data_IF_703471255388
#
_entry.id   IF_703471255388
#
_cell.length_a   1.000
_cell.length_b   1.000
_cell.length_c   1.000
_cell.angle_alpha   90.00
_cell.angle_beta   90.00
_cell.angle_gamma   90.00
#
_symmetry.space_group_name_H-M   'P 1'
#
loop_
_entity.id
_entity.type
_entity.pdbx_description
1 polymer ?
#
# COMPACT_ATOMS: atom_id res chain seq x y z
N UNK A 1 -23.87 10.06 -22.81
CA UNK A 1 -22.41 10.26 -22.65
C UNK A 1 -21.44 9.61 -22.53
N UNK A 2 -20.80 8.69 -22.94
CA UNK A 2 -20.08 8.08 -22.89
C UNK A 2 -18.82 8.47 -21.86
N UNK A 3 -18.61 8.07 -20.41
CA UNK A 3 -17.97 8.30 -19.30
C UNK A 3 -16.27 8.11 -19.92
N UNK A 4 -15.75 6.96 -20.47
CA UNK A 4 -14.52 6.87 -21.13
C UNK A 4 -13.95 8.44 -22.18
N UNK A 5 -14.95 8.51 -22.45
CA UNK A 5 -14.72 9.80 -23.71
C UNK A 5 -14.87 11.08 -22.98
N UNK A 6 -15.71 11.13 -21.84
CA UNK A 6 -16.01 12.39 -21.20
C UNK A 6 -14.59 12.60 -20.24
N UNK A 7 -13.92 11.80 -19.59
CA UNK A 7 -12.79 12.03 -19.04
C UNK A 7 -11.40 11.65 -19.76
N UNK A 8 -10.85 11.30 -20.88
CA UNK A 8 -10.27 11.02 -21.52
C UNK A 8 -8.72 10.96 -21.03
N UNK A 9 -8.73 12.50 -21.01
CA UNK A 9 -7.66 13.20 -20.65
C UNK A 9 -7.20 12.76 -19.31
N UNK A 10 -8.20 12.91 -18.01
CA UNK A 10 -7.98 12.59 -16.79
C UNK A 10 -7.25 10.69 -16.43
N UNK A 11 -8.37 10.03 -17.29
CA UNK A 11 -7.88 8.65 -17.45
C UNK A 11 -6.56 8.48 -17.97
N UNK A 12 -6.44 8.93 -19.31
CA UNK A 12 -4.75 9.16 -19.41
C UNK A 12 -3.86 9.22 -18.26
N UNK A 13 -4.13 10.68 -18.15
CA UNK A 13 -3.59 11.07 -16.84
C UNK A 13 -3.10 10.53 -15.33
N UNK A 14 -4.20 9.24 -15.54
CA UNK A 14 -4.48 8.58 -14.38
C UNK A 14 -3.43 7.06 -14.36
N UNK A 15 -3.65 6.99 -15.81
CA UNK A 15 -2.37 5.79 -15.84
C UNK A 15 -1.21 6.08 -16.08
N UNK A 16 -1.24 7.10 -16.76
CA UNK A 16 0.63 7.43 -16.44
C UNK A 16 1.32 7.78 -14.97
N UNK A 17 0.12 8.40 -14.20
CA UNK A 17 0.65 8.42 -12.57
C UNK A 17 0.74 7.29 -11.99
N UNK A 18 -0.05 6.46 -12.46
CA UNK A 18 0.04 4.80 -11.56
C UNK A 18 1.07 4.19 -12.50
N UNK A 19 1.33 3.96 -13.43
CA UNK A 19 2.34 3.80 -14.19
C UNK A 19 3.85 3.99 -13.74
N UNK A 20 3.98 5.40 -13.72
CA UNK A 20 5.09 5.48 -12.89
C UNK A 20 5.44 5.30 -11.45
N UNK A 21 4.14 5.06 -10.30
CA UNK A 21 4.61 4.82 -9.59
C UNK A 21 4.27 3.05 -9.50
N UNK A 22 3.95 2.25 -9.95
CA UNK A 22 3.65 0.86 -10.63
C UNK A 22 5.20 0.32 -11.11
N UNK A 23 6.12 0.89 -11.71
CA UNK A 23 6.92 1.08 -12.38
C UNK A 23 8.19 0.21 -11.49
N UNK A 24 8.33 0.87 -9.72
CA UNK A 24 8.88 0.90 -8.92
C UNK A 24 9.01 -0.01 -7.73
N UNK A 25 9.53 -1.43 -7.70
CA UNK A 25 9.26 -2.27 -7.01
C UNK A 25 10.06 -2.12 -5.71
N UNK A 26 10.70 -0.84 -5.32
CA UNK A 26 10.93 -0.29 -3.88
C UNK A 26 9.66 0.42 -3.61
N UNK A 27 9.10 0.81 -4.67
CA UNK A 27 7.95 1.61 -3.67
C UNK A 27 6.15 1.15 -3.77
N UNK A 28 6.12 -0.49 -4.58
CA UNK A 28 5.29 -0.96 -4.73
C UNK A 28 5.38 -2.47 -4.85
N UNK A 29 4.75 -3.63 -4.13
CA UNK A 29 5.11 -5.07 -4.42
C UNK A 29 3.54 -5.60 -4.92
N UNK A 30 4.15 -6.12 -6.15
CA UNK A 30 3.26 -6.62 -6.65
C UNK A 30 1.82 -6.07 -6.68
N UNK A 31 0.57 -6.63 -6.08
CA UNK A 31 -1.02 -6.04 -6.10
C UNK A 31 -0.73 -4.73 -5.07
N UNK A 32 0.26 -4.44 -3.92
CA UNK A 32 0.22 -3.89 -2.91
C UNK A 32 0.03 -2.15 -3.14
N UNK A 33 -0.20 -1.34 -2.28
CA UNK A 33 -0.55 0.40 -2.68
C UNK A 33 -2.09 0.33 -3.54
N UNK A 34 -2.01 1.46 -3.61
CA UNK A 34 -3.16 2.27 -4.39
C UNK A 34 -3.16 3.60 -4.94
N UNK A 35 -3.93 3.96 -6.27
CA UNK A 35 -3.94 4.72 -6.34
C UNK A 35 -5.15 5.72 -7.23
N UNK A 36 -5.17 7.12 -6.77
CA UNK A 36 -6.95 7.80 -7.45
C UNK A 36 -6.94 8.64 -8.26
N UNK A 37 -7.68 8.92 -9.28
CA UNK A 37 -8.12 10.41 -9.62
C UNK A 37 -9.65 10.86 -9.34
N UNK A 38 -9.16 12.16 -9.13
CA UNK A 38 -11.23 12.65 -8.95
C UNK A 38 -10.99 13.48 -10.58
N UNK A 39 -11.70 13.24 -10.61
CA UNK A 39 -12.57 13.82 -12.04
C UNK A 39 -13.65 15.00 -11.66
N UNK A 40 -13.42 16.08 -12.68
CA UNK A 40 -14.30 17.11 -12.58
C UNK A 40 -16.35 17.02 -11.90
N UNK A 41 -16.62 17.52 -11.34
CA UNK A 41 -17.99 16.69 -10.74
C UNK A 41 -18.23 16.22 -9.72
N UNK A 42 -18.31 14.49 -9.67
CA UNK A 42 -18.47 13.97 -8.59
C UNK A 42 -17.80 12.52 -8.14
N UNK A 43 -16.89 12.52 -9.71
CA UNK A 43 -15.98 10.89 -9.48
C UNK A 43 -15.08 11.06 -9.35
N UNK A 44 -14.96 9.80 -8.67
CA UNK A 44 -13.41 9.27 -8.61
C UNK A 44 -12.78 7.64 -9.40
N UNK A 45 -12.08 7.99 -9.75
CA UNK A 45 -10.99 6.76 -10.12
C UNK A 45 -10.06 5.90 -9.35
N UNK A 46 -9.99 4.85 -8.93
CA UNK A 46 -9.31 4.29 -7.95
C UNK A 46 -8.99 2.48 -8.46
N UNK A 47 -8.21 2.41 -7.93
CA UNK A 47 -7.02 1.12 -8.27
C UNK A 47 -8.06 0.08 -7.80
N UNK A 48 -8.94 -0.77 -8.52
CA UNK A 48 -9.57 -2.27 -7.95
C UNK A 48 -8.67 -2.59 -7.37
N UNK A 49 -9.39 -3.42 -6.48
CA UNK A 49 -8.52 -4.69 -5.53
C UNK A 49 -7.93 -5.97 -6.61
N UNK A 50 -6.37 -6.18 -6.07
CA UNK A 50 -6.33 -7.42 -6.91
C UNK A 50 -5.66 -7.24 -8.21
N UNK A 51 -5.02 -5.55 -8.60
CA UNK A 51 -4.52 -5.23 -10.14
C UNK A 51 -3.21 -4.39 -9.24
N UNK A 52 -2.62 -4.37 -9.67
CA UNK A 52 -0.88 -3.67 -9.97
C UNK A 52 -1.42 -2.18 -10.40
N UNK A 53 -0.49 -1.22 -9.92
CA UNK A 53 -0.50 -0.04 -10.87
C UNK A 53 -0.22 0.44 -12.29
N UNK A 54 0.41 -0.78 -12.22
CA UNK A 54 1.17 -0.80 -13.69
C UNK A 54 0.19 -1.70 -14.85
N UNK A 55 -0.76 -1.81 -13.88
CA UNK A 55 -2.19 -2.72 -14.77
C UNK A 55 -3.30 -1.36 -15.59
N UNK A 56 -3.04 -0.12 -14.63
CA UNK A 56 -4.37 0.79 -15.01
C UNK A 56 -4.14 1.11 -16.61
N UNK A 57 -4.92 1.07 -16.91
CA UNK A 57 -5.49 2.11 -18.10
C UNK A 57 -6.71 2.73 -18.61
N UNK A 58 -6.80 3.32 -19.27
CA UNK A 58 -8.19 4.52 -19.51
C UNK A 58 -9.51 3.46 -19.24
N UNK A 59 -9.22 2.09 -19.66
CA UNK A 59 -10.60 1.10 -19.61
C UNK A 59 -10.18 -0.03 -19.15
N UNK A 60 -9.16 0.34 -17.62
CA UNK A 60 -9.25 -1.40 -16.47
C UNK A 60 -8.46 -1.11 -15.78
N UNK A 61 -8.64 -2.28 -15.13
CA UNK A 61 -8.14 -1.94 -13.58
C UNK A 61 -8.70 -0.96 -12.57
N UNK A 62 -9.44 -0.04 -12.86
CA UNK A 62 -9.50 0.34 -11.63
C UNK A 62 -11.47 0.41 -11.33
N UNK A 63 -11.54 1.05 -10.30
CA UNK A 63 -13.59 0.78 -10.43
C UNK A 63 -13.75 2.26 -10.03
N UNK A 64 -15.19 3.29 -10.46
CA UNK A 64 -15.75 4.29 -10.19
C UNK A 64 -16.65 4.52 -9.29
N UNK A 65 -16.54 5.92 -7.82
CA UNK A 65 -17.14 6.03 -6.66
C UNK A 65 -17.41 7.37 -7.33
N UNK A 66 -18.41 7.85 -6.46
CA UNK A 66 -19.20 8.86 -6.27
C UNK A 66 -18.27 8.83 -5.12
N UNK A 67 -17.49 10.00 -5.16
CA UNK A 67 -16.29 10.63 -3.89
C UNK A 67 -16.86 11.29 -2.82
N UNK A 68 -17.73 12.16 -3.47
CA UNK A 68 -18.73 13.10 -2.63
C UNK A 68 -19.81 12.19 -1.28
N UNK A 69 -20.05 11.47 -1.85
CA UNK A 69 -20.66 10.12 -0.85
C UNK A 69 -19.74 9.77 -0.09
N UNK A 70 -18.94 9.32 -0.33
CA UNK A 70 -17.50 8.50 0.67
C UNK A 70 -16.79 9.82 1.62
N UNK A 71 -16.67 11.14 0.89
CA UNK A 71 -16.22 11.67 2.14
C UNK A 71 -17.23 12.57 2.77
N UNK A 72 -18.87 12.82 2.54
CA UNK A 72 -19.84 13.11 3.22
C UNK A 72 -19.85 12.13 4.50
N UNK A 73 -19.82 10.78 4.27
CA UNK A 73 -20.13 9.51 5.65
C UNK A 73 -18.69 10.22 6.75
N UNK A 74 -17.88 10.04 6.12
CA UNK A 74 -16.62 9.90 6.61
C UNK A 74 -15.98 12.02 7.57
N UNK A 75 -16.66 12.66 7.25
CA UNK A 75 -16.50 14.01 7.63
C UNK A 75 -17.92 14.15 8.37
N UNK A 76 -18.76 13.49 8.44
CA UNK A 76 -20.29 13.79 9.15
C UNK A 76 -20.97 12.41 10.27
N UNK A 77 -19.40 12.03 10.34
CA UNK A 77 -19.83 10.76 11.41
C UNK A 77 -18.21 10.59 11.98
N UNK A 78 -18.56 10.34 13.07
CA UNK A 78 -17.31 9.22 14.17
C UNK A 78 -17.49 7.93 13.80
N UNK A 79 -16.14 6.89 13.90
CA UNK A 79 -16.21 5.79 13.71
C UNK A 79 -16.74 5.18 14.93
N UNK A 80 -16.61 5.70 16.04
CA UNK A 80 -18.06 5.02 17.52
C UNK A 80 -19.14 5.72 17.63
N UNK A 81 -20.00 6.10 15.99
CA UNK A 81 -21.31 6.38 15.70
C UNK A 81 -22.08 4.46 14.92
N UNK A 82 -20.50 3.41 15.17
CA UNK A 82 -21.07 2.37 14.22
C UNK A 82 -21.31 1.32 14.98
N UNK A 83 -21.91 -0.03 15.57
CA UNK A 83 -21.65 -0.73 16.09
C UNK A 83 -20.38 -1.76 15.38
N UNK A 84 -20.66 -1.66 13.79
CA UNK A 84 -19.21 -2.26 13.34
C UNK A 84 -18.76 -1.14 11.98
N UNK A 85 -18.19 -0.14 12.12
CA UNK A 85 -17.62 0.25 11.24
C UNK A 85 -17.17 0.27 10.08
N UNK A 86 -16.46 -1.00 9.68
CA UNK A 86 -15.91 -1.83 8.26
C UNK A 86 -16.77 -2.55 7.75
N UNK A 87 -17.86 -3.28 8.19
CA UNK A 87 -19.13 -2.98 7.53
C UNK A 87 -19.97 -1.96 7.07
N UNK A 88 -20.09 -0.87 8.04
CA UNK A 88 -21.22 0.07 7.88
C UNK A 88 -20.24 1.20 6.21
N UNK A 89 -18.75 1.57 6.59
CA UNK A 89 -17.53 2.24 5.60
C UNK A 89 -18.25 1.30 4.13
N UNK A 90 -18.10 -0.20 4.61
CA UNK A 90 -18.05 -0.97 3.01
C UNK A 90 -19.17 -1.38 2.29
N UNK A 91 -20.54 -1.05 3.25
CA UNK A 91 -21.77 -0.45 2.53
C UNK A 91 -21.75 0.72 1.96
N UNK A 92 -21.39 1.75 2.45
CA UNK A 92 -21.26 3.37 1.75
C UNK A 92 -20.30 3.04 0.64
N UNK A 93 -18.76 2.45 0.40
CA UNK A 93 -18.38 2.51 -0.59
C UNK A 93 -18.61 1.47 -1.72
N UNK A 94 -19.92 0.57 -1.24
CA UNK A 94 -20.40 0.06 -2.59
C UNK A 94 -21.43 0.67 -3.10
N UNK A 95 -22.50 1.29 -2.19
CA UNK A 95 -23.25 2.33 -2.86
C UNK A 95 -22.81 3.31 -3.51
N UNK A 96 -21.95 4.40 -3.44
CA UNK A 96 -21.03 4.82 -4.22
C UNK A 96 -20.57 4.48 -5.53
N UNK A 97 -20.56 3.05 -5.39
CA UNK A 97 -20.02 2.41 -7.22
C UNK A 97 -20.93 3.16 -8.25
N UNK A 98 -19.89 3.89 -9.31
CA UNK A 98 -20.82 3.86 -10.50
C UNK A 98 -20.57 2.47 -11.40
N UNK A 99 -21.46 1.91 -12.54
CA UNK A 99 -21.07 1.26 -13.17
C UNK A 99 -20.92 2.08 -14.63
N UNK A 100 -20.02 1.50 -15.42
CA UNK A 100 -19.62 2.59 -16.63
C UNK A 100 -19.69 1.49 -17.59
N UNK A 101 -20.17 2.06 -18.60
CA UNK A 101 -20.04 1.07 -20.14
C UNK A 101 -18.79 1.26 -20.80
N UNK A 102 -17.84 0.28 -20.49
CA UNK A 102 -16.81 -0.07 -21.25
C UNK A 102 -15.66 -0.10 -19.89
N UNK A 103 -16.16 -0.70 -18.72
CA UNK A 103 -15.27 -1.10 -17.58
C UNK A 103 -16.20 -2.46 -16.96
N UNK A 104 -15.04 -3.47 -16.30
CA UNK A 104 -15.64 -4.48 -15.89
C UNK A 104 -15.89 -3.62 -14.66
N UNK A 105 -16.85 -4.54 -14.21
CA UNK A 105 -17.44 -4.76 -12.62
C UNK A 105 -16.10 -4.51 -11.52
N UNK A 106 -15.39 -4.41 -11.46
CA UNK A 106 -14.74 -4.42 -10.28
C UNK A 106 -14.67 -3.83 -9.18
N UNK A 107 -14.20 -4.76 -8.00
CA UNK A 107 -14.05 -4.61 -6.45
C UNK A 107 -13.14 -3.33 -6.52
N UNK A 108 -13.89 -2.08 -5.86
CA UNK A 108 -12.43 -0.56 -5.21
C UNK A 108 -11.56 -1.18 -4.35
N UNK A 109 -10.34 -0.92 -4.45
CA UNK A 109 -9.64 -0.73 -3.02
C UNK A 109 -10.24 -0.50 -1.72
N UNK A 110 -10.42 -1.25 -0.73
CA UNK A 110 -10.65 -1.01 0.45
C UNK A 110 -10.47 0.12 1.05
N UNK A 111 -9.54 0.97 0.59
CA UNK A 111 -9.35 2.01 1.13
C UNK A 111 -9.38 3.26 0.17
N UNK A 112 -10.65 3.08 -0.80
CA UNK A 112 -11.28 4.09 -1.38
C UNK A 112 -11.79 5.55 -0.24
N UNK A 113 -11.83 4.87 0.58
CA UNK A 113 -12.50 5.76 1.83
C UNK A 113 -11.64 7.17 2.04
N UNK A 114 -10.45 7.22 2.04
CA UNK A 114 -9.44 8.11 2.64
C UNK A 114 -9.07 8.50 1.46
N UNK A 115 -9.47 8.22 0.19
CA UNK A 115 -8.68 8.52 -1.21
C UNK A 115 -9.40 9.53 -1.02
N UNK A 116 -11.49 9.31 -0.85
CA UNK A 116 -12.17 10.23 -0.99
C UNK A 116 -11.92 11.61 -0.31
N UNK A 117 -11.38 11.85 1.15
CA UNK A 117 -10.97 12.91 1.39
C UNK A 117 -9.55 13.78 1.23
N UNK A 118 -8.71 13.06 0.20
CA UNK A 118 -7.69 14.12 -0.03
C UNK A 118 -7.88 14.78 -1.86
N UNK A 119 -6.81 15.23 -2.26
CA UNK A 119 -6.34 15.95 -3.15
C UNK A 119 -6.97 15.27 -4.42
N UNK A 120 -7.10 16.56 -5.79
CA UNK A 120 -7.35 15.53 -7.07
C UNK A 120 -6.61 14.01 -7.38
N UNK A 121 -5.07 14.03 -6.69
CA UNK A 121 -4.65 12.75 -7.00
C UNK A 121 -4.12 12.18 -6.19
N UNK A 122 -3.90 10.80 -5.53
CA UNK A 122 -3.62 10.12 -4.22
C UNK A 122 -2.93 9.11 -4.67
N UNK A 123 -1.23 9.60 -4.06
CA UNK A 123 -0.32 8.28 -4.47
C UNK A 123 -0.41 7.56 -3.19
N UNK A 124 -0.89 6.15 -3.28
CA UNK A 124 -0.67 5.64 -1.76
C UNK A 124 0.38 4.06 -2.16
N UNK A 125 1.62 3.99 -1.32
CA UNK A 125 2.46 3.36 -1.65
C UNK A 125 3.15 2.51 -0.37
N UNK A 126 3.47 1.34 -0.22
CA UNK A 126 4.71 1.19 0.50
C UNK A 126 5.63 0.74 0.52
N UNK A 127 6.41 2.23 0.19
CA UNK A 127 7.77 2.32 -0.44
C UNK A 127 8.41 2.01 1.05
N UNK A 128 9.35 1.20 0.28
CA UNK A 128 10.78 0.87 0.95
C UNK A 128 11.68 1.71 1.97
N UNK A 129 11.63 2.98 1.42
CA UNK A 129 11.93 3.98 1.84
C UNK A 129 11.02 4.73 2.87
N UNK A 130 9.92 4.85 2.90
CA UNK A 130 8.70 5.77 4.00
C UNK A 130 8.69 4.52 5.41
N UNK A 131 8.63 2.77 4.81
CA UNK A 131 8.65 2.06 5.55
C UNK A 131 9.69 1.89 6.76
N UNK A 132 11.01 2.53 6.23
CA UNK A 132 12.25 2.54 6.87
C UNK A 132 11.45 3.84 8.63
N UNK A 133 10.96 4.83 8.25
CA UNK A 133 10.37 5.89 9.42
C UNK A 133 9.00 4.94 9.69
N UNK A 134 8.40 4.19 9.05
CA UNK A 134 6.68 4.13 9.68
C UNK A 134 7.09 3.11 10.17
N UNK A 135 7.89 1.83 9.66
CA UNK A 135 8.23 0.95 10.58
C UNK A 135 9.16 0.63 12.11
N UNK A 136 10.00 1.36 12.08
CA UNK A 136 10.19 1.76 12.67
C UNK A 136 10.10 2.03 14.71
N UNK A 137 10.43 1.87 15.80
CA UNK A 137 10.20 2.23 16.95
C UNK A 137 10.21 3.92 17.38
N UNK A 138 10.58 4.73 15.97
CA UNK A 138 10.76 5.76 16.42
C UNK A 138 10.44 7.09 15.31
N UNK A 139 9.00 6.05 14.63
CA UNK A 139 8.60 6.86 13.33
C UNK A 139 8.56 8.17 13.35
N UNK A 140 7.72 9.04 14.56
CA UNK A 140 8.08 10.22 14.78
C UNK A 140 8.73 11.33 14.65
N UNK A 141 10.04 10.73 15.62
CA UNK A 141 11.04 11.04 15.40
C UNK A 141 11.76 11.49 14.13
N UNK A 142 11.95 10.23 13.56
CA UNK A 142 12.25 9.86 11.68
C UNK A 142 12.01 10.48 10.52
N UNK A 143 10.62 10.44 10.92
CA UNK A 143 9.58 11.48 9.65
C UNK A 143 10.41 13.12 10.54
N UNK A 144 9.78 13.47 11.49
CA UNK A 144 10.30 14.90 11.15
C UNK A 144 11.66 14.97 10.81
N UNK A 145 12.80 14.45 11.30
CA UNK A 145 14.17 14.37 11.07
C UNK A 145 14.05 14.66 9.38
N UNK A 146 13.67 13.26 8.68
CA UNK A 146 13.79 13.59 7.16
C UNK A 146 13.02 14.43 6.50
N UNK A 147 11.75 14.88 7.32
CA UNK A 147 11.12 16.04 6.57
C UNK A 147 10.63 17.13 7.06
N UNK A 148 11.90 18.02 8.06
CA UNK A 148 12.22 19.00 8.84
C UNK A 148 12.19 20.20 7.58
N UNK A 149 12.55 20.04 6.90
CA UNK A 149 12.90 20.91 5.53
C UNK A 149 12.08 20.88 4.35
N UNK A 150 11.18 20.18 4.02
CA UNK A 150 10.22 19.85 3.14
C UNK A 150 9.57 20.47 2.98
N UNK A 151 9.28 21.28 2.11
CA UNK A 151 8.59 22.64 1.70
C UNK A 151 7.02 22.00 1.29
N UNK A 152 6.21 21.64 2.03
CA UNK A 152 5.12 20.74 2.55
C UNK A 152 4.49 20.36 3.86
N UNK A 153 3.63 20.01 4.10
CA UNK A 153 3.15 19.59 4.89
C UNK A 153 2.89 17.73 5.48
N UNK A 154 3.84 17.42 6.72
CA UNK A 154 3.92 16.11 6.93
C UNK A 154 2.99 15.54 8.52
N UNK A 155 2.53 14.34 8.12
CA UNK A 155 2.20 13.77 9.41
C UNK A 155 2.33 12.72 9.46
N UNK A 156 2.17 11.82 10.90
CA UNK A 156 2.17 10.65 10.86
C UNK A 156 0.84 10.41 11.71
N UNK A 157 0.22 9.11 11.25
CA UNK A 157 -1.04 8.48 11.65
C UNK A 157 -0.74 7.55 12.57
N UNK A 158 -0.99 6.73 13.39
CA UNK A 158 -0.90 5.76 14.50
C UNK A 158 -1.24 4.47 13.13
N UNK A 159 -0.70 3.60 13.90
CA UNK A 159 -1.07 2.51 13.45
C UNK A 159 -2.76 1.66 13.29
N UNK A 160 -3.42 1.77 12.28
CA UNK A 160 -4.60 1.41 12.15
C UNK A 160 -5.10 0.31 11.12
N UNK A 161 -5.79 -0.53 11.07
CA UNK A 161 -6.36 -2.07 10.35
C UNK A 161 -6.34 -0.87 9.08
N UNK A 162 -6.27 -1.29 7.82
CA UNK A 162 -6.73 -0.87 6.39
C UNK A 162 -8.35 -1.17 6.03
N UNK A 163 -8.99 0.22 5.88
CA UNK A 163 -9.91 0.06 5.53
C UNK A 163 -11.28 1.62 6.56
N UNK A 164 -12.24 1.27 6.96
CA UNK A 164 -12.89 2.56 7.37
C UNK A 164 -12.47 3.29 9.22
N UNK A 165 -11.95 1.98 9.63
CA UNK A 165 -11.07 2.49 10.95
C UNK A 165 -9.98 3.85 10.20
N UNK A 166 -8.85 3.09 9.64
CA UNK A 166 -8.39 4.12 8.57
C UNK A 166 -8.94 5.32 8.54
N UNK A 167 -9.87 5.26 7.80
CA UNK A 167 -10.16 6.80 6.80
C UNK A 167 -10.63 7.60 7.96
N UNK A 168 -11.35 7.16 9.18
CA UNK A 168 -11.35 7.94 10.59
C UNK A 168 -10.52 8.62 10.81
N UNK A 169 -9.25 7.86 11.09
CA UNK A 169 -7.88 8.09 11.72
C UNK A 169 -7.17 8.97 10.94
N UNK A 170 -7.51 9.52 9.74
CA UNK A 170 -6.96 9.93 8.94
C UNK A 170 -7.87 11.19 8.59
N UNK A 171 -9.33 11.19 8.55
CA UNK A 171 -9.92 12.27 8.91
C UNK A 171 -9.31 13.08 9.64
N UNK A 172 -9.55 12.42 11.50
CA UNK A 172 -8.72 13.24 12.75
C UNK A 172 -7.42 13.93 12.32
N UNK A 173 -6.55 13.08 11.75
CA UNK A 173 -5.28 13.74 11.98
C UNK A 173 -5.08 15.17 10.49
N UNK A 174 -6.39 14.75 9.75
CA UNK A 174 -6.17 15.67 8.57
C UNK A 174 -6.89 17.01 9.32
N UNK A 175 -7.78 16.99 10.00
CA UNK A 175 -8.37 18.11 11.26
C UNK A 175 -7.40 18.64 12.02
N UNK A 176 -6.89 17.78 12.72
CA UNK A 176 -5.68 18.18 13.84
C UNK A 176 -4.99 19.09 13.21
N UNK A 177 -4.26 18.45 11.82
CA UNK A 177 -3.12 18.95 11.58
C UNK A 177 -3.33 20.77 10.92
N UNK A 178 -4.76 20.73 10.26
CA UNK A 178 -5.33 21.77 9.40
C UNK A 178 -5.22 22.96 10.31
N UNK A 179 -6.41 22.45 11.58
CA UNK A 179 -6.57 23.39 12.92
C UNK A 179 -4.88 23.95 13.33
N UNK A 180 -3.88 22.92 13.70
CA UNK A 180 -2.63 23.41 14.40
C UNK A 180 -2.26 24.83 13.21
N UNK A 181 -2.02 23.84 12.18
CA UNK A 181 -1.05 24.51 11.07
C UNK A 181 -1.68 25.26 10.10
N UNK A 182 -3.31 25.70 9.89
CA UNK A 182 -3.56 26.63 9.20
C UNK A 182 -3.67 25.75 7.57
N UNK A 183 -3.30 24.94 7.39
CA UNK A 183 -3.06 24.63 6.09
C UNK A 183 -3.00 22.66 6.40
N UNK A 184 -3.44 22.19 4.99
CA UNK A 184 -3.13 20.16 5.03
C UNK A 184 -2.12 19.49 4.85
N UNK A 185 -1.64 18.61 5.26
CA UNK A 185 -0.48 18.06 5.24
C UNK A 185 -0.87 17.74 3.20
N UNK A 186 0.51 17.48 2.62
CA UNK A 186 0.45 16.49 1.44
C UNK A 186 1.36 15.38 1.55
N UNK A 187 1.71 15.42 2.70
CA UNK A 187 2.22 13.42 2.92
C UNK A 187 1.34 13.32 4.02
N UNK A 188 1.49 12.14 4.07
CA UNK A 188 0.52 11.41 5.47
C UNK A 188 1.97 10.04 5.18
N UNK A 189 2.54 10.07 6.81
CA UNK A 189 3.09 8.42 6.94
C UNK A 189 2.18 7.51 7.78
N UNK A 190 2.31 6.47 7.35
CA UNK A 190 1.17 5.04 8.55
C UNK A 190 1.73 4.37 8.73
N UNK A 191 2.23 4.74 10.07
CA UNK A 191 2.70 3.61 10.67
C UNK A 191 2.64 1.77 10.58
N UNK A 192 3.79 1.60 10.85
CA UNK A 192 3.80 -0.05 9.25
C UNK A 192 2.81 -0.35 8.60
N UNK A 193 2.49 0.73 7.63
CA UNK A 193 1.92 0.46 6.18
C UNK A 193 2.68 0.70 5.38
N UNK A 194 3.15 2.59 5.35
CA UNK A 194 3.18 3.21 3.97
C UNK A 194 3.29 4.78 4.45
N UNK A 195 2.92 5.13 2.99
CA UNK A 195 3.44 6.38 3.04
C UNK A 195 2.06 7.16 1.65
N UNK A 196 1.59 8.23 2.21
CA UNK A 196 0.41 9.03 1.20
C UNK A 196 0.94 9.99 0.54
N UNK A 197 0.79 10.46 -0.35
CA UNK A 197 0.47 11.74 -0.83
C UNK A 197 0.02 11.99 -2.19
N UNK A 198 -0.42 13.29 -2.09
CA UNK A 198 -1.39 14.17 -2.68
C UNK A 198 -1.56 14.95 -3.35
N UNK A 199 -1.95 15.39 -4.43
CA UNK A 199 -1.86 16.97 -5.15
C UNK A 199 -3.11 17.36 -6.15
N UNK A 200 -3.35 18.26 -6.21
CA UNK A 200 -4.59 18.22 -7.30
C UNK A 200 -4.08 18.09 -8.52
N UNK A 201 -2.39 18.15 -8.99
CA UNK A 201 -1.93 18.32 -9.97
C UNK A 201 -1.26 16.50 -10.16
N UNK A 202 -0.88 15.89 -10.56
CA UNK A 202 -0.41 14.55 -11.22
C UNK A 202 0.66 15.01 -10.84
N UNK A 203 2.14 15.67 -11.86
CA UNK A 203 3.28 15.43 -11.83
C UNK A 203 4.09 16.48 -10.41
N UNK A 204 3.06 17.43 -9.44
CA UNK A 204 3.16 17.17 -8.10
C UNK A 204 2.91 16.03 -7.06
N UNK A 205 2.16 15.39 -7.24
CA UNK A 205 1.69 14.89 -6.55
C UNK A 205 3.06 13.42 -6.27
N UNK A 206 3.28 13.17 -8.18
CA UNK A 206 4.95 12.42 -7.69
C UNK A 206 5.72 13.23 -7.52
N UNK A 207 6.10 14.26 -7.31
CA UNK A 207 7.32 14.89 -6.97
C UNK A 207 7.16 15.21 -5.27
N UNK A 208 6.00 15.32 -4.58
CA UNK A 208 6.01 15.01 -3.49
C UNK A 208 6.30 14.22 -2.78
N UNK A 209 5.71 13.03 -3.75
CA UNK A 209 5.92 11.61 -3.22
C UNK A 209 7.55 11.12 -3.48
N UNK A 210 8.13 11.62 -4.48
CA UNK A 210 9.74 10.92 -4.71
C UNK A 210 10.58 11.95 -3.99
N UNK A 211 10.69 13.04 -3.57
CA UNK A 211 10.74 13.85 -2.84
C UNK A 211 10.74 13.36 -0.89
N UNK A 212 9.84 12.84 -0.67
CA UNK A 212 9.76 12.59 0.51
C UNK A 212 10.12 11.05 0.80
N UNK A 213 9.85 9.71 -0.17
CA UNK A 213 11.17 8.65 -0.30
C UNK A 213 12.65 9.01 -0.50
N UNK A 214 13.34 10.45 -1.46
CA UNK A 214 14.93 10.70 -1.42
C UNK A 214 15.09 10.92 0.02
N UNK A 215 14.34 11.92 0.72
CA UNK A 215 14.54 12.13 1.93
C UNK A 215 14.35 11.25 3.78
N UNK A 216 13.85 10.33 3.28
CA UNK A 216 13.47 9.05 4.19
C UNK A 216 14.75 8.48 3.64
N UNK A 217 15.01 8.24 1.95
CA UNK A 217 16.52 7.69 2.23
C UNK A 217 18.13 7.73 2.82
N UNK A 218 17.85 9.38 2.46
CA UNK A 218 19.17 9.98 2.68
C UNK A 218 18.61 10.31 4.64
N UNK A 219 17.85 10.33 5.96
CA UNK A 219 17.86 10.10 6.62
C UNK A 219 18.30 8.93 7.65
N UNK A 220 17.90 7.69 6.67
CA UNK A 220 18.36 6.25 7.26
C UNK A 220 20.09 6.03 6.27
N UNK A 221 20.92 6.84 5.99
CA UNK A 221 21.76 6.33 5.22
C UNK A 221 21.97 5.69 3.96
N UNK A 222 20.88 5.89 3.69
CA UNK A 222 20.74 4.55 1.83
C UNK A 222 20.63 5.29 0.63
N UNK A 223 20.93 5.41 -0.18
CA UNK A 223 21.08 6.01 -1.54
C UNK A 223 19.99 5.10 -2.00
N UNK A 224 18.57 6.11 -2.74
CA UNK A 224 17.47 6.02 -3.67
C UNK A 224 17.34 4.96 -4.38
N UNK A 225 18.37 4.63 -4.99
CA UNK A 225 18.90 3.44 -5.51
C UNK A 225 19.11 2.12 -5.05
N UNK A 226 19.05 2.08 -3.83
CA UNK A 226 19.70 1.21 -3.27
C UNK A 226 19.24 -0.41 -2.39
N UNK A 227 17.78 0.20 -3.56
CA UNK A 227 17.17 -1.39 -3.29
C UNK A 227 17.11 -2.43 -4.29
N UNK A 228 17.62 -3.54 -4.14
CA UNK A 228 18.12 -4.61 -5.00
C UNK A 228 16.83 -4.54 -6.64
N UNK A 229 17.35 -5.08 -7.35
CA UNK A 229 16.41 -5.23 -8.53
C UNK A 229 16.01 -6.88 -8.20
N UNK A 230 15.20 -6.99 -8.07
CA UNK A 230 14.45 -8.06 -7.65
C UNK A 230 13.99 -8.72 -8.97
N UNK A 231 14.61 -10.69 -9.10
CA UNK A 231 14.49 -11.02 -10.32
C UNK A 231 14.58 -12.53 -10.20
N UNK A 232 13.68 -13.57 -10.99
CA UNK A 232 14.00 -14.91 -10.92
C UNK A 232 14.43 -15.51 -12.35
N UNK A 233 14.94 -17.17 -12.23
CA UNK A 233 15.25 -17.35 -13.18
C UNK A 233 14.56 -18.84 -13.19
N UNK A 234 13.87 -19.71 -14.89
CA UNK A 234 13.29 -20.97 -14.56
C UNK A 234 14.40 -21.72 -14.19
N UNK A 235 13.87 -22.80 -13.63
CA UNK A 235 15.10 -24.40 -13.76
C UNK A 235 14.13 -25.58 -13.37
N UNK A 236 14.45 -25.87 -14.70
CA UNK A 236 13.25 -27.19 -15.57
C UNK A 236 12.07 -26.32 -15.08
N UNK A 237 11.04 -27.12 -14.71
CA UNK A 237 9.63 -26.60 -14.41
C UNK A 237 9.14 -25.74 -13.16
N UNK A 238 10.38 -25.39 -12.82
CA UNK A 238 10.36 -24.40 -11.31
C UNK A 238 11.16 -22.91 -11.87
N UNK A 239 10.57 -22.28 -10.27
CA UNK A 239 11.09 -20.89 -10.40
C UNK A 239 12.26 -20.67 -9.41
N UNK A 240 13.24 -20.01 -9.50
CA UNK A 240 14.36 -19.95 -8.64
C UNK A 240 14.33 -18.55 -8.23
N UNK A 241 14.78 -17.61 -7.11
CA UNK A 241 15.41 -16.37 -6.90
C UNK A 241 16.62 -16.19 -7.71
N UNK A 242 17.14 -14.90 -8.37
CA UNK A 242 18.28 -14.96 -9.37
C UNK A 242 18.69 -13.67 -9.01
N UNK A 243 18.19 -13.15 -7.33
CA UNK A 243 18.89 -11.46 -7.09
C UNK A 243 19.92 -11.93 -6.27
N UNK A 244 21.26 -11.76 -6.35
CA UNK A 244 22.59 -11.84 -5.84
C UNK A 244 22.50 -11.50 -3.91
N UNK A 245 21.34 -10.43 -4.67
CA UNK A 245 21.95 -9.34 -2.70
C UNK A 245 20.83 -10.09 -1.48
N UNK A 246 19.67 -10.85 -2.55
CA UNK A 246 18.78 -11.35 -1.45
C UNK A 246 19.41 -12.73 -0.84
N UNK A 247 20.06 -13.40 -1.61
CA UNK A 247 20.24 -15.07 -1.56
C UNK A 247 21.92 -14.54 -1.00
N UNK A 248 22.42 -13.55 -0.72
CA UNK A 248 23.21 -13.24 0.41
C UNK A 248 23.10 -13.11 1.88
N UNK A 249 21.98 -12.87 1.96
CA UNK A 249 20.94 -12.01 3.36
C UNK A 249 20.41 -13.48 3.70
N UNK A 250 19.75 -14.43 2.73
CA UNK A 250 18.59 -15.37 3.00
C UNK A 250 19.86 -16.69 3.36
N UNK A 251 21.09 -16.66 3.95
CA UNK A 251 21.93 -17.75 4.05
C UNK A 251 21.87 -17.81 5.64
N UNK A 252 21.63 -18.91 6.24
CA UNK A 252 21.75 -19.21 7.58
C UNK A 252 20.54 -18.81 8.06
N UNK A 253 20.72 -17.99 9.33
CA UNK A 253 19.96 -17.46 10.55
C UNK A 253 19.62 -15.86 10.84
N UNK A 254 20.19 -14.69 10.17
CA UNK A 254 20.23 -13.82 9.77
C UNK A 254 18.87 -13.26 9.90
N UNK A 255 17.94 -13.68 9.07
CA UNK A 255 16.76 -13.42 8.61
C UNK A 255 15.60 -15.17 8.61
N UNK A 256 15.61 -15.22 10.10
CA UNK A 256 14.66 -16.42 10.35
C UNK A 256 13.42 -16.57 9.68
N UNK A 257 13.14 -17.91 8.93
CA UNK A 257 11.55 -18.18 8.65
C UNK A 257 10.44 -17.77 9.52
N UNK A 258 11.21 -17.76 10.70
CA UNK A 258 9.87 -17.25 11.91
C UNK A 258 9.73 -16.09 11.67
N UNK A 259 11.04 -14.88 12.23
CA UNK A 259 10.82 -13.86 11.69
C UNK A 259 9.92 -13.20 11.17
N UNK A 260 10.31 -13.74 9.70
CA UNK A 260 9.71 -13.32 8.26
C UNK A 260 8.05 -13.58 8.67
N UNK A 261 7.57 -14.52 9.11
CA UNK A 261 6.30 -14.91 9.49
C UNK A 261 5.76 -14.07 9.86
N UNK A 262 6.01 -14.44 11.56
CA UNK A 262 5.63 -14.07 12.68
C UNK A 262 5.48 -12.68 12.86
N UNK A 263 5.98 -11.85 12.38
CA UNK A 263 6.89 -10.42 12.58
C UNK A 263 6.68 -9.89 11.64
N UNK A 264 5.47 -9.64 10.62
CA UNK A 264 5.12 -8.83 9.73
C UNK A 264 5.04 -7.18 10.01
N UNK A 265 5.62 -6.78 9.37
CA UNK A 265 6.07 -4.75 9.19
C UNK A 265 5.37 -4.28 8.59
N UNK A 266 4.65 -4.46 7.45
CA UNK A 266 3.34 -4.13 7.15
C UNK A 266 2.57 -5.12 5.99
N UNK A 267 1.66 -4.56 5.88
CA UNK A 267 -0.25 -5.86 5.67
C UNK A 267 0.27 -6.45 4.80
N UNK A 268 1.21 -6.14 3.54
CA UNK A 268 1.59 -6.42 2.15
C UNK A 268 2.69 -8.22 2.36
N UNK A 269 2.87 -7.83 3.59
CA UNK A 269 4.08 -8.70 4.01
C UNK A 269 3.04 -10.55 4.20
N UNK A 270 2.43 -9.56 4.85
CA UNK A 270 1.16 -10.62 5.55
C UNK A 270 0.38 -11.41 3.90
N UNK A 271 -0.13 -10.74 3.49
CA UNK A 271 -1.03 -11.20 2.65
C UNK A 271 0.01 -12.04 1.57
N UNK A 272 1.33 -11.52 1.47
CA UNK A 272 2.23 -12.69 0.14
C UNK A 272 2.23 -13.65 0.85
N UNK A 273 3.40 -13.85 2.08
CA UNK A 273 4.02 -14.96 2.92
C UNK A 273 2.53 -15.55 3.05
N UNK A 274 1.97 -15.55 3.61
CA UNK A 274 0.96 -15.95 4.44
C UNK A 274 0.21 -17.50 3.54
N UNK A 275 0.85 -18.99 4.37
CA UNK A 275 0.17 -20.08 3.75
C UNK A 275 1.72 -20.02 2.49
N UNK A 276 2.35 -19.77 1.95
CA UNK A 276 3.30 -19.12 0.85
C UNK A 276 4.23 -19.91 0.98
N UNK A 277 5.56 -18.95 2.43
CA UNK A 277 6.53 -18.63 2.41
C UNK A 277 6.40 -19.70 3.36
N UNK A 278 7.68 -20.82 3.38
CA UNK A 278 7.75 -22.17 4.11
C UNK A 278 6.95 -23.60 3.45
N UNK A 279 6.17 -23.10 2.66
CA UNK A 279 5.41 -24.25 1.75
C UNK A 279 5.95 -24.28 0.63
N UNK A 280 5.16 -22.90 -0.36
CA UNK A 280 5.46 -22.96 -1.64
C UNK A 280 6.23 -22.59 -2.25
N UNK A 281 6.85 -21.14 -1.66
CA UNK A 281 8.36 -20.52 -1.62
C UNK A 281 8.86 -21.39 -0.44
N UNK A 282 10.14 -21.74 -0.68
CA UNK A 282 10.92 -22.60 0.28
C UNK A 282 12.81 -22.04 0.49
N UNK A 283 13.05 -21.30 1.16
CA UNK A 283 14.53 -20.80 1.19
C UNK A 283 15.50 -21.63 1.75
N UNK A 284 15.86 -22.20 0.77
CA UNK A 284 17.42 -22.53 1.03
C UNK A 284 17.91 -22.28 1.85
N UNK A 285 18.59 -22.63 3.14
CA UNK A 285 19.30 -21.38 4.21
C UNK A 285 20.91 -21.93 3.98
N UNK A 286 21.21 -22.87 3.50
CA UNK A 286 22.52 -23.41 2.64
C UNK A 286 23.16 -22.30 1.36
N UNK A 287 22.24 -21.93 0.20
CA UNK A 287 22.50 -21.44 -0.35
C UNK A 287 22.13 -19.83 -0.50
N UNK A 288 20.94 -19.59 0.63
CA UNK A 288 19.91 -18.18 0.11
C UNK A 288 19.33 -18.27 -0.96
N UNK A 289 18.86 -19.03 -1.64
CA UNK A 289 18.38 -19.24 -2.83
C UNK A 289 16.54 -19.66 -2.46
N UNK A 290 15.71 -18.94 -3.12
CA UNK A 290 14.17 -19.32 -2.37
C UNK A 290 13.93 -20.13 -3.77
N UNK A 291 13.27 -21.12 -3.85
CA UNK A 291 12.73 -21.79 -4.86
C UNK A 291 11.04 -22.07 -4.53
N UNK A 292 10.23 -21.62 -5.95
CA UNK A 292 9.21 -21.05 -5.92
C UNK A 292 8.11 -21.88 -6.88
N UNK A 293 6.97 -22.42 -5.97
CA UNK A 293 5.91 -23.62 -6.46
C UNK A 293 4.85 -22.97 -6.98
N UNK A 294 4.81 -21.41 -7.48
CA UNK A 294 3.43 -20.79 -7.42
C UNK A 294 3.84 -20.09 -8.68
N UNK A 295 2.50 -19.68 -9.44
CA UNK A 295 3.26 -19.05 -10.96
C UNK A 295 3.83 -17.66 -10.44
N UNK A 296 4.23 -17.43 -11.84
CA UNK A 296 5.34 -16.55 -11.99
C UNK A 296 5.43 -15.17 -11.36
N UNK A 297 3.73 -14.44 -11.67
CA UNK A 297 3.69 -13.47 -10.84
C UNK A 297 3.55 -13.12 -9.43
N UNK A 298 3.20 -14.87 -9.43
CA UNK A 298 2.76 -14.37 -7.21
C UNK A 298 4.52 -14.90 -7.12
N UNK A 299 5.66 -15.51 -7.58
CA UNK A 299 7.02 -15.78 -7.30
C UNK A 299 7.46 -14.58 -7.17
N UNK A 300 7.44 -13.03 -8.42
CA UNK A 300 7.92 -12.06 -8.62
C UNK A 300 7.53 -11.00 -6.94
N UNK A 301 6.37 -11.76 -6.82
CA UNK A 301 5.87 -10.34 -5.94
C UNK A 301 6.30 -10.97 -4.22
N UNK A 302 6.55 -12.29 -4.56
CA UNK A 302 7.43 -12.93 -3.29
C UNK A 302 8.65 -12.66 -3.18
N UNK A 303 9.46 -12.63 -3.91
CA UNK A 303 10.96 -12.17 -4.40
C UNK A 303 10.90 -10.56 -3.88
N UNK A 304 10.01 -9.70 -4.78
CA UNK A 304 10.15 -8.50 -3.91
C UNK A 304 9.66 -8.00 -2.75
N UNK A 305 8.75 -9.01 -2.37
CA UNK A 305 8.65 -8.80 -0.68
C UNK A 305 9.39 -9.07 0.35
N UNK A 306 9.92 -9.97 -0.03
CA UNK A 306 11.40 -10.87 0.46
C UNK A 306 12.82 -9.57 0.75
N UNK A 307 12.65 -9.40 -0.58
CA UNK A 307 13.91 -7.94 -0.48
C UNK A 307 13.40 -6.58 -0.06
N UNK A 308 12.00 -5.96 -0.18
CA UNK A 308 11.56 -4.87 0.79
C UNK A 308 11.49 -5.08 2.39
N UNK A 309 11.26 -6.47 2.71
CA UNK A 309 10.84 -7.19 4.56
C UNK A 309 12.86 -6.58 4.75
N UNK A 310 13.74 -7.60 4.07
CA UNK A 310 15.05 -7.94 4.58
C UNK A 310 15.93 -6.49 4.16
N UNK A 311 15.42 -5.28 3.57
CA UNK A 311 16.20 -4.19 3.37
C UNK A 311 15.91 -3.02 4.56
N UNK A 312 14.53 -3.18 5.12
CA UNK A 312 13.75 -2.53 6.14
C UNK A 312 14.32 -3.02 7.10
N UNK A 313 14.28 -4.00 7.38
CA UNK A 313 15.21 -4.85 8.83
C UNK A 313 16.40 -4.35 8.95
N UNK A 314 16.96 -4.69 7.86
CA UNK A 314 19.15 -4.67 8.20
C UNK A 314 19.15 -3.36 7.96
N UNK A 315 18.28 -2.12 7.52
CA UNK A 315 18.81 -0.09 7.43
C UNK A 315 18.49 -0.07 9.16
N UNK A 316 16.87 -0.62 9.63
CA UNK A 316 16.92 0.13 10.83
C UNK A 316 17.50 -0.77 11.52
N UNK A 317 18.10 -1.82 11.43
CA UNK A 317 19.50 -2.14 12.89
C UNK A 317 20.60 -1.58 12.29
N UNK A 318 20.99 -1.17 10.66
CA UNK A 318 22.37 -0.45 10.58
C UNK A 318 21.89 0.59 11.66
N UNK A 319 20.67 1.40 11.31
CA UNK A 319 21.01 2.70 12.33
C UNK A 319 20.51 2.89 13.83
N UNK A 320 20.57 1.40 14.16
CA UNK A 320 20.19 1.20 15.76
C UNK A 320 19.07 1.13 16.27
N UNK A 321 18.11 1.19 15.33
CA UNK A 321 16.54 1.18 15.40
C UNK A 321 15.62 -0.38 15.55
N UNK A 322 15.09 -0.45 16.32
CA UNK A 322 14.25 -1.78 16.14
C UNK A 322 12.81 -1.71 15.27
N UNK A 323 12.70 -2.79 14.73
CA UNK A 323 11.33 -2.67 13.51
C UNK A 323 10.54 -3.34 14.40
N UNK A 324 9.31 -2.38 14.69
CA UNK A 324 8.38 -2.65 15.34
C UNK A 324 7.36 -3.86 13.97
N UNK A 325 6.69 -4.70 14.84
CA UNK A 325 6.02 -5.82 14.02
C UNK A 325 4.48 -5.39 14.50
N UNK A 326 3.90 -5.22 13.20
CA UNK A 326 2.23 -5.08 13.66
C UNK A 326 1.72 -6.31 14.69
N UNK A 327 2.35 -7.14 14.85
CA UNK A 327 2.23 -7.59 16.60
C UNK A 327 0.77 -8.59 16.05
N UNK A 328 -0.30 -7.87 17.36
CA UNK A 328 -1.47 -8.62 17.50
C UNK A 328 -2.50 -7.91 16.39
N UNK A 329 -2.19 -6.83 16.20
CA UNK A 329 -3.07 -6.51 14.79
C UNK A 329 -3.20 -7.53 13.87
N UNK A 330 -1.98 -7.83 13.43
CA UNK A 330 -1.61 -8.95 12.03
C UNK A 330 -2.21 -9.85 12.34
N UNK A 331 -2.81 -10.29 13.79
CA UNK A 331 -3.41 -11.45 13.75
C UNK A 331 -5.06 -11.26 13.56
N UNK A 332 -5.54 -10.07 14.19
CA UNK A 332 -6.98 -9.66 13.51
C UNK A 332 -7.18 -9.22 12.09
N UNK A 333 -5.89 -8.95 11.83
CA UNK A 333 -6.17 -8.96 9.96
C UNK A 333 -6.67 -9.67 9.64
N UNK A 334 -5.58 -10.58 9.60
CA UNK A 334 -5.87 -12.16 9.37
C UNK A 334 -6.55 -13.10 9.37
N UNK A 335 -7.35 -13.09 10.86
CA UNK A 335 -8.63 -13.53 11.12
C UNK A 335 -9.85 -12.72 10.35
N UNK A 336 -10.02 -11.36 10.53
CA UNK A 336 -11.41 -10.61 9.31
C UNK A 336 -10.97 -11.13 7.79
N UNK A 337 -9.95 -11.27 7.86
CA UNK A 337 -10.13 -11.46 6.20
C UNK A 337 -10.40 -13.06 6.06
N UNK A 338 -10.23 -14.06 6.80
CA UNK A 338 -11.11 -15.39 6.76
C UNK A 338 -12.19 -15.65 6.90
N UNK A 339 -12.69 -14.70 8.01
CA UNK A 339 -13.90 -14.98 8.37
C UNK A 339 -14.73 -14.24 7.06
N UNK A 340 -14.38 -13.06 6.46
CA UNK A 340 -14.74 -12.69 5.17
C UNK A 340 -14.70 -13.44 4.11
N UNK A 341 -13.60 -14.11 3.82
CA UNK A 341 -13.79 -15.33 2.31
C UNK A 341 -14.56 -16.43 2.74
N UNK A 342 -14.84 -16.75 3.99
CA UNK A 342 -15.54 -17.96 4.77
C UNK A 342 -17.20 -17.59 4.38
N UNK A 343 -17.46 -16.13 5.24
CA UNK A 343 -18.87 -15.45 4.47
C UNK A 343 -19.22 -15.59 3.08
N UNK A 344 -18.43 -15.04 2.44
CA UNK A 344 -18.67 -14.87 0.91
C UNK A 344 -18.67 -16.30 0.61
N UNK A 345 -18.18 -17.53 1.03
CA UNK A 345 -18.23 -18.65 0.44
C UNK A 345 -19.24 -19.32 0.83
N UNK A 346 -20.07 -19.37 2.05
CA UNK A 346 -21.68 -19.20 2.08
C UNK A 346 -22.80 -18.73 1.60
N UNK A 347 -22.76 -17.49 1.51
CA UNK A 347 -23.07 -17.02 0.63
C UNK A 347 -23.39 -17.66 -1.04
N UNK A 348 -22.46 -17.74 -1.70
CA UNK A 348 -22.18 -18.26 -2.52
C UNK A 348 -22.85 -19.74 -3.12
N UNK A 349 -22.68 -20.48 -1.74
CA UNK A 349 -23.33 -21.84 -1.86
C UNK A 349 -24.85 -22.02 -1.31
N UNK A 350 -25.68 -20.85 -1.02
CA UNK A 350 -27.17 -20.93 -0.64
C UNK A 350 -27.87 -19.27 -1.45
N UNK A 351 -27.67 -20.13 -2.71
CA UNK A 351 -28.94 -19.01 -3.66
C UNK A 351 -29.90 -18.38 -2.84
#
# INVERSE_FOLDING_TARGET
>A
MNFLVNYAAQLTAFTDFSGALGARPDYVQGGGGNTSVKMAGQWMAIKASGFCLSDIRPDHAYAVLNYPVLRGFYRNHLAQDFENVEASGSAVAKEAIRQVDGLDSLRPSVEAGFHSLLDGFVAHTHSVYANLAACSDQAQAMMDKALADAGYGHVLVPYVDPGARLTFAIQDALTAYQEKNGRRPAVLLLQNHGIIAHHDDAAQCLHIHEDANQRFAAAFGTSFDAFPAPRMRRQGDALVSDTPWLAERLRGDAHPDQVLLEEPLYPDQMVFFKDVLGKTAVIDRVTGLVHYSVPEKNALTLEETLCAVVFIREILHKNGLNAISMGEAARRFIDGRESEKYRKSLAERNP
#
